data_IF_375139594236
#
_entry.id   IF_375139594236
#
_cell.length_a   1.000
_cell.length_b   1.000
_cell.length_c   1.000
_cell.angle_alpha   90.00
_cell.angle_beta   90.00
_cell.angle_gamma   90.00
#
_symmetry.space_group_name_H-M   'P 1'
#
loop_
_entity.id
_entity.type
_entity.pdbx_description
1 polymer ?
#
# COMPACT_ATOMS: atom_id res chain seq x y z
N UNK A 1 16.34 14.54 -23.22
CA UNK A 1 15.55 14.96 -22.44
C UNK A 1 14.31 14.57 -22.34
N UNK A 2 13.88 13.95 -21.35
CA UNK A 2 12.78 14.01 -20.68
C UNK A 2 12.95 13.87 -19.13
N UNK A 3 12.03 15.07 -18.61
CA UNK A 3 12.29 15.52 -16.57
C UNK A 3 11.46 14.23 -16.75
N UNK A 4 11.96 13.64 -15.67
CA UNK A 4 10.87 12.93 -14.42
C UNK A 4 10.53 13.94 -13.45
N UNK A 5 9.40 14.74 -13.74
CA UNK A 5 9.42 15.55 -12.68
C UNK A 5 8.44 14.72 -11.66
N UNK A 6 8.68 14.00 -10.77
CA UNK A 6 7.71 13.08 -9.85
C UNK A 6 7.46 15.04 -8.88
N UNK A 7 5.97 15.17 -8.82
CA UNK A 7 5.24 16.21 -7.82
C UNK A 7 5.24 16.19 -6.56
N UNK A 8 6.12 16.55 -5.64
CA UNK A 8 5.99 16.12 -4.46
C UNK A 8 4.60 16.40 -3.78
N UNK A 9 4.12 15.37 -3.11
CA UNK A 9 3.09 15.63 -2.56
C UNK A 9 3.32 16.68 -1.14
N UNK A 10 2.64 17.06 -0.57
CA UNK A 10 3.26 17.84 0.20
C UNK A 10 2.62 17.13 1.44
N UNK A 11 3.58 16.79 2.38
CA UNK A 11 3.73 16.36 3.68
C UNK A 11 2.79 16.50 4.57
N UNK A 12 1.74 15.62 4.92
CA UNK A 12 0.47 15.85 5.73
C UNK A 12 1.17 15.65 6.98
N UNK A 13 0.32 16.81 7.61
CA UNK A 13 0.76 16.32 9.42
C UNK A 13 -0.07 15.81 10.16
N UNK A 14 0.42 14.79 10.98
CA UNK A 14 0.03 13.06 11.61
C UNK A 14 -1.43 14.20 12.15
N UNK A 15 -2.70 13.74 12.25
CA UNK A 15 -3.72 14.35 13.01
C UNK A 15 -4.43 15.45 12.36
N UNK A 16 -3.77 15.95 11.00
CA UNK A 16 -4.42 16.97 10.74
C UNK A 16 -6.15 16.66 10.41
N UNK A 17 -6.15 16.06 10.07
CA UNK A 17 -7.69 15.53 9.72
C UNK A 17 -8.56 15.86 10.60
N UNK A 18 -8.70 16.15 11.55
CA UNK A 18 -9.72 16.27 12.13
C UNK A 18 -9.72 17.82 12.81
N UNK A 19 -9.05 18.84 12.06
CA UNK A 19 -8.76 20.19 11.74
C UNK A 19 -9.01 20.75 10.34
N UNK A 20 -9.18 19.86 9.73
CA UNK A 20 -9.12 20.22 7.94
C UNK A 20 -9.52 19.14 6.96
N UNK A 21 -10.61 19.31 6.47
CA UNK A 21 -10.43 18.50 5.49
C UNK A 21 -9.86 17.96 4.29
N UNK A 22 -9.52 16.24 4.16
CA UNK A 22 -8.66 16.11 3.28
C UNK A 22 -8.97 15.79 1.91
N UNK A 23 -8.97 16.55 0.88
CA UNK A 23 -8.83 15.72 -0.52
C UNK A 23 -8.14 14.35 -0.92
N UNK A 24 -9.40 14.10 -1.98
CA UNK A 24 -9.36 12.76 -2.53
C UNK A 24 -8.00 12.25 -2.73
N UNK A 25 -7.03 13.34 -3.14
CA UNK A 25 -5.62 13.37 -4.07
C UNK A 25 -4.59 12.91 -3.07
N UNK A 26 -5.26 13.70 -1.53
CA UNK A 26 -4.47 13.47 -0.70
C UNK A 26 -4.45 12.45 -0.22
N UNK A 27 -5.24 11.56 -0.12
CA UNK A 27 -4.96 9.75 -0.11
C UNK A 27 -4.95 9.07 -0.58
N UNK A 28 -4.09 8.29 -0.11
CA UNK A 28 -3.76 6.58 -0.67
C UNK A 28 -5.15 5.69 -0.36
N UNK A 29 -5.26 4.94 -1.15
CA UNK A 29 -6.01 4.09 -1.28
C UNK A 29 -5.84 3.04 -1.89
N UNK A 30 -6.50 1.32 -1.76
CA UNK A 30 -6.23 0.33 -2.73
C UNK A 30 -6.07 0.32 -4.75
N UNK A 31 -7.27 1.18 -4.49
CA UNK A 31 -6.75 1.60 -6.41
C UNK A 31 -5.76 2.47 -6.70
N UNK A 32 -4.97 3.40 -6.11
CA UNK A 32 -3.66 3.95 -6.47
C UNK A 32 -2.39 2.87 -6.06
N UNK A 33 -2.80 1.24 -5.82
CA UNK A 33 -1.68 0.02 -6.13
C UNK A 33 -1.09 -0.04 -7.76
N UNK A 34 0.44 0.59 -7.17
CA UNK A 34 0.66 -0.13 -8.41
C UNK A 34 1.18 -1.40 -8.59
N UNK A 35 1.50 -1.92 -10.19
CA UNK A 35 1.62 -3.09 -10.37
C UNK A 35 3.08 -3.93 -9.67
N UNK A 36 3.93 -3.56 -8.99
CA UNK A 36 4.79 -4.28 -8.07
C UNK A 36 3.97 -4.15 -7.04
N UNK A 37 3.38 -3.52 -6.26
CA UNK A 37 2.09 -3.45 -5.21
C UNK A 37 1.56 -4.80 -5.25
N UNK A 38 0.84 -4.77 -6.56
CA UNK A 38 0.12 -5.99 -6.45
C UNK A 38 0.51 -7.19 -6.91
N UNK A 39 1.70 -7.34 -7.66
CA UNK A 39 2.40 -8.84 -7.69
C UNK A 39 2.92 -9.20 -6.12
N UNK A 40 3.77 -8.26 -5.12
CA UNK A 40 4.31 -8.73 -3.82
C UNK A 40 2.69 -8.97 -3.12
N UNK A 41 1.79 -8.02 -3.31
CA UNK A 41 0.27 -9.00 -2.62
C UNK A 41 0.16 -10.65 -2.99
N UNK A 42 -0.08 -10.31 -4.54
CA UNK A 42 -0.30 -12.14 -4.89
C UNK A 42 0.34 -12.40 -4.46
N UNK A 43 2.22 -12.67 -4.26
CA UNK A 43 3.50 -13.82 -4.15
C UNK A 43 2.88 -13.61 -2.63
N UNK A 44 2.40 -12.70 -1.56
CA UNK A 44 2.79 -13.07 -0.39
C UNK A 44 1.04 -13.68 0.12
N UNK A 45 0.22 -13.52 -0.47
CA UNK A 45 -1.14 -14.42 -0.49
C UNK A 45 -0.91 -16.32 -0.58
N UNK A 46 -0.56 -16.08 -1.95
CA UNK A 46 0.42 -17.88 -2.87
C UNK A 46 1.08 -18.38 -1.56
N UNK A 47 2.30 -17.78 -0.89
CA UNK A 47 3.05 -17.90 0.28
C UNK A 47 2.21 -18.72 1.30
N UNK A 48 1.45 -17.42 1.82
CA UNK A 48 0.12 -17.95 3.14
C UNK A 48 -0.31 -18.83 2.70
N UNK A 49 -0.95 -19.10 1.41
CA UNK A 49 -1.79 -20.02 1.21
C UNK A 49 -1.46 -21.57 0.91
N UNK A 50 0.02 -21.41 0.09
CA UNK A 50 0.82 -23.15 0.63
C UNK A 50 1.64 -23.14 1.78
N UNK A 51 2.23 -22.32 1.87
CA UNK A 51 3.16 -23.05 2.74
C UNK A 51 3.06 -22.58 4.48
N UNK A 52 2.37 -21.32 4.90
CA UNK A 52 1.67 -21.12 6.27
C UNK A 52 0.36 -21.98 6.52
N UNK A 53 -0.50 -21.78 6.08
CA UNK A 53 -1.89 -22.29 6.26
C UNK A 53 -1.58 -23.92 6.25
N UNK A 54 -1.19 -24.94 5.06
CA UNK A 54 -0.96 -26.09 5.44
C UNK A 54 -0.06 -26.47 6.85
N UNK A 55 0.74 -26.11 7.32
CA UNK A 55 1.46 -26.04 8.40
C UNK A 55 1.20 -25.56 9.56
N UNK A 56 -0.01 -24.76 9.89
CA UNK A 56 0.18 -23.93 10.84
C UNK A 56 -0.45 -24.51 11.91
N UNK A 57 -0.87 -25.54 12.28
CA UNK A 57 -0.97 -26.44 13.37
C UNK A 57 0.46 -27.06 13.59
N UNK A 58 1.45 -27.01 13.27
CA UNK A 58 2.72 -27.60 13.09
C UNK A 58 3.81 -26.58 14.13
N UNK A 59 3.44 -24.86 13.57
CA UNK A 59 3.79 -23.86 14.05
C UNK A 59 3.27 -23.55 15.49
N UNK A 60 2.57 -24.19 15.84
CA UNK A 60 1.99 -23.66 17.82
C UNK A 60 2.47 -24.90 18.71
#
# INVERSE_FOLDING_TARGET
MASVTGSVKPKISGGSFLLEACQAQEVFTPEDFNDQHRLIAQTAEEFAQNEIIPNIEKME
#
